data_IF_470117690250
#
_entry.id   IF_470117690250
#
_cell.length_a   1.000
_cell.length_b   1.000
_cell.length_c   1.000
_cell.angle_alpha   90.00
_cell.angle_beta   90.00
_cell.angle_gamma   90.00
#
_symmetry.space_group_name_H-M   'P 1'
#
loop_
_entity.id
_entity.type
_entity.pdbx_description
1 polymer ?
#
# COMPACT_ATOMS: atom_id res chain seq x y z
N UNK A 1 0.97 20.04 2.99
CA UNK A 1 2.00 19.77 3.66
C UNK A 1 2.85 20.85 3.12
N UNK A 2 4.12 21.07 4.31
CA UNK A 2 5.27 22.30 3.98
C UNK A 2 6.41 21.43 3.37
N UNK A 3 6.44 20.39 3.78
CA UNK A 3 7.66 19.20 2.98
C UNK A 3 7.84 19.18 1.44
N UNK A 4 8.90 19.25 0.31
CA UNK A 4 9.14 19.18 -0.53
C UNK A 4 9.08 17.83 -0.47
N UNK A 5 8.71 16.95 -1.60
CA UNK A 5 8.66 15.77 -2.13
C UNK A 5 9.27 15.50 -3.13
N UNK A 6 10.02 14.27 -3.19
CA UNK A 6 10.73 13.44 -4.41
C UNK A 6 10.02 12.11 -4.58
N UNK A 7 9.11 12.07 -5.69
CA UNK A 7 8.47 10.82 -5.97
C UNK A 7 8.96 10.04 -7.24
N UNK A 8 9.34 9.15 -7.21
CA UNK A 8 9.98 7.89 -7.80
C UNK A 8 8.87 6.88 -7.83
N UNK A 9 8.91 6.56 -9.61
CA UNK A 9 8.18 5.67 -10.31
C UNK A 9 8.79 4.43 -11.07
N UNK A 10 8.70 3.55 -10.39
CA UNK A 10 9.37 2.17 -10.72
C UNK A 10 8.89 1.73 -11.77
N UNK A 11 8.44 2.60 -12.85
CA UNK A 11 7.29 1.26 -13.76
C UNK A 11 8.27 0.72 -15.17
N UNK A 12 9.60 0.89 -15.13
CA UNK A 12 10.13 -0.30 -16.03
C UNK A 12 10.10 -1.31 -15.29
N UNK A 13 10.36 -1.55 -13.78
CA UNK A 13 10.29 -2.97 -13.08
C UNK A 13 8.93 -3.45 -12.35
N UNK A 14 7.87 -2.38 -13.00
CA UNK A 14 6.45 -2.61 -12.27
C UNK A 14 6.30 -4.24 -13.46
N UNK A 15 5.30 -5.11 -12.47
CA UNK A 15 4.63 -5.35 -11.29
C UNK A 15 5.59 -5.89 -10.39
N UNK A 16 5.50 -5.34 -9.25
CA UNK A 16 6.49 -5.67 -7.74
C UNK A 16 6.20 -7.39 -7.85
N UNK A 17 4.65 -7.08 -7.76
CA UNK A 17 4.47 -8.45 -7.02
C UNK A 17 4.38 -9.73 -7.59
N UNK A 18 4.97 -9.78 -8.90
CA UNK A 18 5.39 -10.92 -9.59
C UNK A 18 6.44 -11.60 -9.48
N UNK A 19 7.54 -10.56 -8.55
CA UNK A 19 8.91 -10.75 -8.68
C UNK A 19 9.40 -11.48 -7.67
N UNK A 20 10.44 -11.95 -7.74
CA UNK A 20 11.04 -12.86 -6.44
C UNK A 20 11.59 -11.46 -5.32
N UNK A 21 11.79 -11.82 -4.31
CA UNK A 21 12.03 -11.48 -2.70
C UNK A 21 13.11 -11.12 -3.10
N UNK A 22 14.19 -11.33 -3.61
CA UNK A 22 15.86 -10.67 -3.65
C UNK A 22 15.58 -9.34 -4.78
N UNK A 23 15.25 -10.36 -6.06
CA UNK A 23 14.63 -9.27 -6.96
C UNK A 23 13.67 -7.50 -6.77
N UNK A 24 12.92 -7.52 -5.85
CA UNK A 24 11.86 -6.40 -5.54
C UNK A 24 13.11 -5.95 -3.86
N UNK A 25 13.64 -6.63 -3.29
CA UNK A 25 14.55 -5.85 -2.07
C UNK A 25 15.89 -5.14 -2.96
N UNK A 26 16.22 -5.72 -3.60
CA UNK A 26 17.56 -5.02 -4.82
C UNK A 26 16.85 -3.96 -4.91
N UNK A 27 15.68 -3.87 -6.15
CA UNK A 27 15.38 -2.64 -6.62
C UNK A 27 14.97 -1.50 -5.72
N UNK A 28 14.11 -1.98 -4.33
CA UNK A 28 13.93 -0.98 -3.67
C UNK A 28 15.13 -0.44 -3.21
N UNK A 29 16.13 -1.10 -3.02
CA UNK A 29 17.44 -0.61 -2.30
C UNK A 29 18.10 0.13 -3.18
N UNK A 30 18.19 0.02 -4.47
CA UNK A 30 18.62 1.03 -5.54
C UNK A 30 18.18 2.10 -5.56
N UNK A 31 16.43 1.88 -5.54
CA UNK A 31 15.55 3.22 -5.54
C UNK A 31 15.87 4.40 -4.51
N UNK A 32 15.48 3.54 -2.96
CA UNK A 32 16.31 4.40 -1.98
C UNK A 32 17.80 5.43 -2.43
N UNK A 33 18.67 4.70 -2.42
CA UNK A 33 19.80 4.93 -2.68
C UNK A 33 19.86 6.10 -3.67
N UNK A 34 19.33 5.64 -4.84
CA UNK A 34 19.33 7.28 -5.58
C UNK A 34 18.30 8.39 -4.67
N UNK A 35 17.44 7.90 -4.15
CA UNK A 35 16.48 8.78 -3.35
C UNK A 35 17.51 10.17 -2.48
N UNK A 36 18.09 9.10 -1.49
CA UNK A 36 19.33 9.67 -1.14
C UNK A 36 20.26 10.59 -1.51
N UNK A 37 21.11 10.30 -2.67
CA UNK A 37 21.75 10.55 -3.11
C UNK A 37 21.28 12.21 -3.62
N UNK A 38 19.53 12.47 -4.05
CA UNK A 38 19.08 13.40 -4.68
C UNK A 38 18.86 14.25 -3.04
N UNK A 39 19.41 14.21 -2.22
CA UNK A 39 19.23 14.64 -0.83
C UNK A 39 17.80 14.19 0.23
N UNK A 40 17.30 13.39 -0.06
CA UNK A 40 16.15 13.02 0.94
C UNK A 40 15.95 12.96 2.22
N UNK A 41 15.45 13.56 3.12
CA UNK A 41 15.99 13.68 4.47
C UNK A 41 14.82 12.09 5.22
N UNK A 42 14.27 11.61 4.57
CA UNK A 42 12.94 10.41 4.63
C UNK A 42 12.63 9.57 3.90
N UNK A 43 12.41 8.68 4.11
CA UNK A 43 11.66 7.57 2.82
C UNK A 43 10.05 6.92 3.22
N UNK A 44 9.80 7.15 1.96
CA UNK A 44 8.52 6.29 2.01
C UNK A 44 8.78 5.36 1.07
N UNK A 45 8.22 4.13 1.76
CA UNK A 45 8.43 3.25 0.52
C UNK A 45 6.73 2.75 0.45
N UNK A 46 6.40 3.64 -1.00
CA UNK A 46 4.42 3.56 -0.74
C UNK A 46 3.79 2.27 -1.60
N UNK A 47 5.19 1.13 -1.75
CA UNK A 47 4.32 0.05 -2.07
C UNK A 47 4.39 -1.21 -0.99
N UNK A 48 3.39 -1.69 -0.72
CA UNK A 48 2.87 -2.84 0.12
C UNK A 48 3.82 -4.44 0.00
N UNK A 49 4.09 -4.43 -1.15
CA UNK A 49 4.32 -5.90 -2.03
C UNK A 49 6.25 -5.07 -1.36
N UNK A 50 6.93 -3.78 -1.74
CA UNK A 50 8.11 -3.66 -1.70
C UNK A 50 8.07 -3.70 0.13
N UNK A 51 7.26 -2.89 0.71
CA UNK A 51 7.47 -2.70 2.38
C UNK A 51 7.23 -4.65 2.51
N UNK A 52 6.77 -5.06 2.35
CA UNK A 52 6.49 -6.72 2.93
C UNK A 52 8.11 -7.37 3.01
N UNK A 53 8.45 -6.95 1.48
CA UNK A 53 9.45 -7.40 1.19
C UNK A 53 11.21 -6.65 1.76
N UNK A 54 11.42 -5.60 1.83
CA UNK A 54 12.45 -5.20 2.10
C UNK A 54 12.74 -3.82 3.15
N UNK A 55 11.62 -3.29 3.86
CA UNK A 55 11.53 -2.40 5.15
C UNK A 55 12.28 -2.57 6.12
N UNK A 56 12.19 -4.10 6.64
CA UNK A 56 12.78 -4.20 7.92
C UNK A 56 14.04 -4.37 7.30
N UNK A 57 14.88 -5.24 6.29
CA UNK A 57 16.08 -5.03 5.98
C UNK A 57 16.39 -3.25 5.96
N UNK A 58 16.30 -2.99 4.86
CA UNK A 58 16.12 -1.31 4.95
C UNK A 58 16.93 -0.63 6.36
N UNK A 59 15.50 -0.81 7.46
CA UNK A 59 16.01 -0.34 8.46
C UNK A 59 17.02 -0.75 9.31
N UNK A 60 17.55 -1.68 9.38
CA UNK A 60 18.99 -1.96 9.86
C UNK A 60 20.02 -1.93 9.02
N UNK A 61 19.76 -1.10 7.73
CA UNK A 61 20.95 -0.67 6.83
C UNK A 61 21.00 0.74 7.59
N UNK A 62 19.92 1.37 7.55
CA UNK A 62 19.83 3.01 7.71
C UNK A 62 18.83 3.60 8.91
N UNK A 63 19.69 3.10 10.24
CA UNK A 63 18.87 2.73 11.31
C UNK A 63 18.79 4.83 11.40
N UNK A 64 19.46 5.70 11.08
CA UNK A 64 18.88 7.07 11.34
C UNK A 64 18.12 7.78 10.47
N UNK A 65 17.90 6.91 9.27
CA UNK A 65 16.83 7.23 8.32
C UNK A 65 15.31 7.31 8.84
N UNK A 66 14.87 8.02 9.06
CA UNK A 66 13.10 8.23 8.95
C UNK A 66 12.61 7.32 8.24
N UNK A 67 12.25 5.67 7.94
CA UNK A 67 11.98 5.38 6.72
C UNK A 67 10.62 4.70 7.33
N UNK A 68 9.50 4.63 6.68
CA UNK A 68 8.41 4.36 6.59
C UNK A 68 7.89 3.69 5.57
N UNK A 69 7.08 2.58 5.38
CA UNK A 69 6.64 1.40 4.75
C UNK A 69 5.29 1.28 4.76
N UNK A 70 4.30 1.38 3.91
CA UNK A 70 3.03 1.75 3.67
C UNK A 70 2.67 0.30 4.16
N UNK A 71 2.01 0.24 5.06
CA UNK A 71 0.95 -1.21 5.89
C UNK A 71 -0.85 -1.11 4.91
N UNK A 72 -1.40 -2.17 4.87
CA UNK A 72 -2.92 -2.23 5.02
C UNK A 72 -3.52 -1.76 6.14
N UNK A 73 -4.43 -1.08 6.05
CA UNK A 73 -5.67 -0.31 6.50
C UNK A 73 -6.52 -1.77 7.83
N UNK A 74 -5.46 -2.45 7.87
CA UNK A 74 -5.66 -3.62 9.18
C UNK A 74 -6.79 -3.06 10.54
N UNK A 75 -5.67 -2.12 10.89
CA UNK A 75 -5.66 -1.35 12.11
C UNK A 75 -7.04 -0.69 12.13
N UNK A 76 -7.14 0.39 11.19
CA UNK A 76 -8.76 0.97 11.75
C UNK A 76 -9.73 0.42 11.01
N UNK A 77 -9.46 -0.68 9.98
CA UNK A 77 -10.61 -1.66 9.58
C UNK A 77 -11.16 -2.32 10.73
N UNK A 78 -9.83 -2.94 11.79
CA UNK A 78 -10.83 -4.04 12.81
C UNK A 78 -11.43 -2.73 14.03
N UNK A 79 -10.77 -1.60 14.65
CA UNK A 79 -11.85 -0.72 15.53
C UNK A 79 -12.79 -0.50 15.00
N UNK A 80 -12.91 -0.15 13.58
CA UNK A 80 -14.47 0.34 13.19
C UNK A 80 -15.27 -0.71 12.80
N UNK A 81 -14.46 -1.90 12.91
CA UNK A 81 -15.99 -2.76 12.32
C UNK A 81 -15.28 -4.24 13.43
N UNK A 82 -15.33 -4.18 14.69
CA UNK A 82 -15.16 -5.47 15.50
C UNK A 82 -15.74 -6.26 15.16
N UNK A 83 -15.00 -7.75 15.40
CA UNK A 83 -16.10 -9.14 15.35
C UNK A 83 -16.82 -9.02 13.90
N UNK A 84 -16.60 -8.36 12.69
CA UNK A 84 -17.47 -8.47 11.60
C UNK A 84 -16.21 -9.06 10.57
N UNK A 85 -16.70 -9.54 9.54
CA UNK A 85 -15.68 -9.78 8.33
C UNK A 85 -15.17 -8.83 7.34
N UNK A 86 -13.63 -8.73 7.45
CA UNK A 86 -12.95 -7.76 6.94
C UNK A 86 -12.20 -8.22 5.77
N UNK A 87 -12.65 -7.98 4.42
CA UNK A 87 -11.77 -8.40 3.15
C UNK A 87 -10.50 -7.11 2.88
N UNK A 88 -9.13 -8.02 3.02
CA UNK A 88 -7.71 -7.83 2.65
C UNK A 88 -7.84 -8.42 1.40
N UNK A 89 -8.04 -7.31 0.40
CA UNK A 89 -7.25 -7.39 -1.33
C UNK A 89 -5.90 -6.73 -1.04
N UNK A 90 -5.14 -8.16 -1.74
CA UNK A 90 -3.78 -7.95 -1.80
C UNK A 90 -3.21 -8.38 -3.04
N UNK A 91 -1.85 -8.48 -3.43
CA UNK A 91 -1.43 -9.45 -4.34
C UNK A 91 -0.98 -10.55 -3.89
N UNK A 92 -0.93 -11.22 -4.56
CA UNK A 92 0.02 -12.84 -4.32
C UNK A 92 0.71 -12.87 -3.27
N UNK A 93 2.19 -12.09 -3.84
CA UNK A 93 2.95 -12.17 -3.31
C UNK A 93 2.97 -11.37 -1.46
N UNK A 94 2.74 -10.37 -2.03
CA UNK A 94 2.19 -9.83 -0.54
C UNK A 94 1.28 -10.32 0.71
N UNK A 95 0.43 -11.30 -0.13
CA UNK A 95 -0.20 -12.29 1.14
C UNK A 95 1.15 -13.29 1.37
N UNK A 96 1.45 -13.78 0.90
CA UNK A 96 2.96 -14.86 1.19
C UNK A 96 3.92 -14.33 2.14
N UNK A 97 3.85 -13.31 2.16
CA UNK A 97 4.99 -12.77 3.23
C UNK A 97 4.81 -12.80 4.72
N UNK A 98 6.06 -13.28 5.38
CA UNK A 98 6.16 -13.14 6.76
C UNK A 98 5.39 -12.06 7.55
N UNK A 99 5.87 -10.98 7.25
CA UNK A 99 5.03 -9.54 7.57
C UNK A 99 3.46 -9.32 7.47
N UNK A 100 2.79 -9.42 6.85
CA UNK A 100 1.92 -9.80 6.17
C UNK A 100 0.95 -10.61 7.17
N UNK A 101 1.58 -12.25 7.35
CA UNK A 101 0.67 -13.06 7.99
C UNK A 101 0.74 -12.54 9.69
N UNK A 102 2.19 -11.53 10.31
CA UNK A 102 2.09 -11.45 11.51
C UNK A 102 1.25 -9.81 11.52
N UNK A 103 1.00 -9.30 11.00
CA UNK A 103 -0.31 -8.57 10.97
C UNK A 103 -1.43 -8.75 10.52
N UNK A 104 -1.98 -10.06 10.19
CA UNK A 104 -2.68 -10.74 10.38
C UNK A 104 -3.40 -10.84 11.84
N UNK A 105 -2.16 -12.13 12.61
CA UNK A 105 -1.76 -12.66 13.56
C UNK A 105 -2.17 -11.53 14.69
N UNK A 106 -1.49 -10.14 14.42
CA UNK A 106 -2.04 -9.43 15.43
C UNK A 106 -3.16 -9.10 15.79
N UNK A 107 -4.31 -8.94 15.15
CA UNK A 107 -5.74 -8.89 15.24
C UNK A 107 -6.54 -10.12 14.89
N UNK A 108 -6.08 -11.53 15.11
CA UNK A 108 -6.96 -12.63 15.36
C UNK A 108 -8.03 -12.41 16.38
N UNK A 109 -8.62 -13.21 16.50
CA UNK A 109 -10.08 -12.64 17.52
C UNK A 109 -10.61 -11.27 17.93
N UNK A 110 -10.10 -10.42 17.08
CA UNK A 110 -10.81 -9.04 16.76
C UNK A 110 -11.87 -9.08 15.70
N UNK A 111 -11.24 -9.54 15.02
CA UNK A 111 -12.64 -9.45 13.66
C UNK A 111 -11.92 -10.49 12.83
N UNK A 112 -13.26 -11.03 11.72
CA UNK A 112 -13.00 -12.27 10.54
C UNK A 112 -12.28 -11.22 9.34
N UNK A 113 -10.80 -11.27 9.92
CA UNK A 113 -10.11 -10.74 8.80
C UNK A 113 -9.37 -12.11 7.35
N UNK A 114 -9.96 -11.53 5.95
CA UNK A 114 -10.15 -12.79 5.29
C UNK A 114 -9.24 -12.08 4.06
N UNK A 115 -7.68 -12.38 4.21
CA UNK A 115 -6.68 -11.96 2.92
C UNK A 115 -7.91 -12.76 1.56
N UNK A 116 -7.68 -11.89 0.57
CA UNK A 116 -8.04 -12.30 -0.85
C UNK A 116 -7.24 -11.47 -1.90
N UNK A 117 -6.55 -12.75 -2.37
CA UNK A 117 -5.49 -12.47 -3.77
C UNK A 117 -6.18 -11.83 -4.82
N UNK A 118 -5.72 -11.01 -5.55
CA UNK A 118 -6.19 -10.38 -6.58
C UNK A 118 -5.24 -9.93 -7.35
N UNK A 119 -4.70 -11.31 -8.28
CA UNK A 119 -4.31 -11.35 -9.68
C UNK A 119 -4.80 -10.39 -10.74
N UNK A 120 -4.05 -10.09 -11.50
CA UNK A 120 -4.30 -9.17 -13.03
C UNK A 120 -4.98 -7.63 -12.46
N UNK A 121 -5.62 -7.58 -10.91
CA UNK A 121 -6.25 -6.11 -10.99
C UNK A 121 -5.32 -5.07 -11.12
N UNK A 122 -4.14 -5.26 -10.90
CA UNK A 122 -2.95 -4.09 -11.12
C UNK A 122 -2.74 -3.67 -12.48
N UNK A 123 -2.79 -5.07 -13.24
CA UNK A 123 -2.60 -4.89 -15.20
C UNK A 123 -3.60 -3.54 -15.39
N UNK A 124 -5.02 -3.99 -14.60
CA UNK A 124 -6.62 -3.43 -14.99
C UNK A 124 -6.10 -1.43 -14.49
N UNK A 125 -5.06 -1.06 -13.85
CA UNK A 125 -4.85 0.57 -13.26
C UNK A 125 -3.71 0.40 -14.36
N UNK A 126 -3.05 -0.22 -14.37
CA UNK A 126 -1.56 0.03 -15.43
C UNK A 126 -2.04 0.51 -16.74
N UNK A 127 -3.05 -0.03 -17.26
CA UNK A 127 -3.47 -0.10 -18.63
C UNK A 127 -4.82 1.12 -18.55
N UNK A 128 -5.31 1.50 -17.09
CA UNK A 128 -5.89 2.86 -17.04
C UNK A 128 -7.57 2.64 -17.37
N UNK A 129 -7.61 0.91 -17.45
CA UNK A 129 -8.95 0.76 -17.69
C UNK A 129 -9.49 0.54 -16.20
N UNK A 130 -9.83 1.83 -15.95
CA UNK A 130 -11.35 1.57 -14.45
C UNK A 130 -11.98 2.26 -14.58
N UNK A 131 -12.77 1.73 -15.13
CA UNK A 131 -14.63 2.01 -15.45
C UNK A 131 -15.01 1.06 -16.61
N UNK A 132 -14.36 -0.04 -17.35
CA UNK A 132 -14.56 -0.92 -18.30
C UNK A 132 -15.39 -2.33 -17.23
N UNK A 133 -16.22 -2.36 -18.40
CA UNK A 133 -16.91 -4.02 -18.34
C UNK A 133 -15.89 -4.86 -17.56
N UNK A 134 -15.00 -5.06 -18.59
CA UNK A 134 -13.88 -6.25 -17.77
C UNK A 134 -13.82 -6.24 -16.91
N UNK A 135 -13.08 -4.89 -15.35
CA UNK A 135 -12.78 -4.60 -14.73
C UNK A 135 -13.92 -4.97 -13.80
N UNK A 136 -15.50 -4.92 -14.15
CA UNK A 136 -16.68 -4.60 -13.59
C UNK A 136 -16.44 -6.99 -13.11
N UNK A 137 -16.63 -6.98 -14.05
CA UNK A 137 -16.84 -8.04 -14.31
C UNK A 137 -16.09 -9.31 -13.38
N UNK A 138 -14.91 -8.69 -13.54
CA UNK A 138 -13.51 -9.50 -12.60
C UNK A 138 -13.65 -9.06 -11.45
N UNK A 139 -13.87 -7.75 -11.01
CA UNK A 139 -14.60 -7.82 -9.55
C UNK A 139 -15.78 -8.57 -9.26
N UNK A 140 -16.15 -8.56 -10.22
CA UNK A 140 -17.87 -8.89 -9.19
C UNK A 140 -17.30 -10.35 -9.27
N UNK A 141 -16.93 -11.40 -10.33
CA UNK A 141 -16.76 -12.87 -9.74
C UNK A 141 -15.54 -12.92 -8.37
N UNK A 142 -14.27 -12.06 -8.40
CA UNK A 142 -13.52 -11.59 -7.48
C UNK A 142 -14.08 -11.70 -6.15
N UNK A 143 -15.31 -11.04 -5.86
CA UNK A 143 -15.61 -10.60 -4.44
C UNK A 143 -16.89 -11.60 -4.31
N UNK A 144 -17.74 -12.13 -5.38
CA UNK A 144 -18.89 -12.60 -5.22
C UNK A 144 -19.28 -13.44 -3.47
N UNK A 145 -18.07 -14.08 -3.46
CA UNK A 145 -18.18 -14.99 -2.11
C UNK A 145 -18.56 -14.43 -1.10
N UNK A 146 -17.59 -13.18 -0.92
CA UNK A 146 -17.22 -12.37 0.23
C UNK A 146 -18.26 -11.40 0.34
N UNK A 147 -19.04 -11.13 -0.79
CA UNK A 147 -20.18 -10.69 -0.56
C UNK A 147 -21.94 -11.11 -0.19
N UNK A 148 -21.72 -12.79 0.07
CA UNK A 148 -22.87 -13.09 0.37
C UNK A 148 -22.45 -14.21 1.70
N UNK A 149 -21.50 -13.53 2.06
CA UNK A 149 -20.68 -13.31 3.50
C UNK A 149 -20.78 -12.81 4.39
N UNK A 150 -21.76 -11.28 3.80
CA UNK A 150 -21.56 -9.84 4.21
C UNK A 150 -20.79 -9.53 4.53
N UNK A 151 -19.69 -8.88 4.15
CA UNK A 151 -18.18 -7.94 4.46
C UNK A 151 -18.94 -7.23 5.12
N UNK A 152 -18.14 -6.19 6.01
CA UNK A 152 -18.32 -5.02 6.31
C UNK A 152 -17.22 -4.17 5.99
N UNK A 153 -16.40 -4.33 5.53
CA UNK A 153 -15.22 -3.95 5.16
C UNK A 153 -14.38 -4.18 4.26
N UNK A 154 -13.49 -3.23 3.60
CA UNK A 154 -12.56 -4.38 2.52
C UNK A 154 -11.34 -3.50 2.57
N UNK A 155 -9.94 -3.68 3.00
CA UNK A 155 -8.96 -3.33 2.71
C UNK A 155 -8.10 -3.38 1.98
N UNK A 156 -7.42 -1.64 1.13
CA UNK A 156 -7.15 -2.07 -0.54
C UNK A 156 -5.54 -2.01 0.10
N UNK A 157 -4.73 -3.76 -0.02
CA UNK A 157 -3.47 -3.78 0.41
C UNK A 157 -2.66 -3.70 -0.86
N UNK A 158 -2.89 -3.14 -1.68
CA UNK A 158 -2.12 -2.21 -2.42
C UNK A 158 -2.43 -0.98 -2.85
N UNK A 159 -1.41 -0.32 -3.60
CA UNK A 159 -1.24 1.32 -4.25
C UNK A 159 -2.12 1.33 -5.17
N UNK A 160 -2.03 0.26 -6.22
CA UNK A 160 -3.12 0.61 -7.21
C UNK A 160 -4.21 0.52 -7.07
N UNK A 161 -4.83 -0.59 -5.82
CA UNK A 161 -6.37 -0.55 -6.05
C UNK A 161 -7.09 0.63 -5.61
N UNK A 162 -6.86 1.57 -4.44
CA UNK A 162 -7.36 2.48 -4.62
C UNK A 162 -8.01 3.76 -5.86
N UNK A 163 -7.49 3.46 -6.90
CA UNK A 163 -7.66 3.73 -8.34
C UNK A 163 -8.93 3.22 -8.86
N UNK A 164 -9.03 1.67 -8.19
CA UNK A 164 -10.07 1.12 -8.61
C UNK A 164 -11.02 1.31 -7.92
N UNK A 165 -11.47 1.88 -6.79
CA UNK A 165 -12.14 2.17 -5.69
C UNK A 165 -13.74 2.37 -5.78
N UNK A 166 -13.86 3.26 -7.19
CA UNK A 166 -14.71 3.07 -7.62
C UNK A 166 -15.56 2.23 -7.85
N UNK A 167 -14.88 1.37 -8.57
CA UNK A 167 -15.57 0.00 -9.50
C UNK A 167 -15.70 -0.89 -8.38
N UNK A 168 -15.23 -1.09 -7.18
CA UNK A 168 -14.96 -1.66 -6.27
C UNK A 168 -16.30 -1.24 -5.51
N UNK A 169 -16.61 -0.30 -5.27
CA UNK A 169 -17.88 0.70 -4.67
C UNK A 169 -19.05 0.05 -5.56
N UNK A 170 -18.84 0.06 -6.45
CA UNK A 170 -20.27 0.05 -7.42
C UNK A 170 -20.79 -1.71 -7.37
N UNK A 171 -20.06 -3.06 -7.24
CA UNK A 171 -19.77 -3.99 -7.46
C UNK A 171 -20.14 -4.62 -6.14
N UNK A 172 -19.73 -4.32 -4.77
CA UNK A 172 -20.01 -4.33 -3.37
C UNK A 172 -21.16 -3.25 -2.67
N UNK A 173 -21.35 -2.55 -3.18
CA UNK A 173 -22.90 -1.36 -2.29
C UNK A 173 -21.90 -0.66 -1.90
N UNK A 174 -22.73 0.56 -1.54
CA UNK A 174 -21.99 1.48 -0.31
C UNK A 174 -22.27 0.86 1.15
N UNK A 175 -22.42 0.13 1.62
CA UNK A 175 -22.62 -0.83 2.82
C UNK A 175 -21.15 -0.84 3.18
N UNK A 176 -20.73 -1.36 2.02
CA UNK A 176 -18.94 -1.64 2.73
C UNK A 176 -17.96 -1.04 2.50
N UNK A 177 -17.22 -0.60 3.68
CA UNK A 177 -16.66 0.33 4.16
C UNK A 177 -15.58 -0.03 3.02
N UNK A 178 -14.70 0.99 2.40
CA UNK A 178 -12.88 0.92 1.28
C UNK A 178 -12.16 1.73 2.26
N UNK A 179 -11.24 0.85 2.75
CA UNK A 179 -9.92 1.55 3.35
C UNK A 179 -8.87 1.48 2.78
N UNK A 180 -7.72 2.25 2.80
CA UNK A 180 -6.33 1.94 2.46
C UNK A 180 -5.54 3.08 3.60
N UNK A 181 -4.04 2.65 3.39
CA UNK A 181 -3.26 2.86 3.74
C UNK A 181 -2.26 4.18 3.80
N UNK A 182 -2.96 4.87 2.73
CA UNK A 182 -1.89 6.35 2.71
C UNK A 182 -2.56 7.47 3.67
N UNK A 183 -3.30 7.51 4.17
CA UNK A 183 -3.37 8.49 5.20
C UNK A 183 -2.77 7.98 6.27
N UNK A 184 -2.61 6.78 7.01
CA UNK A 184 -1.80 6.36 7.59
C UNK A 184 -0.32 6.10 8.00
N UNK A 185 0.46 5.81 6.57
CA UNK A 185 1.49 6.09 6.06
C UNK A 185 1.63 7.72 6.41
N UNK A 186 1.48 8.46 5.65
CA UNK A 186 1.61 9.80 5.64
C UNK A 186 1.96 10.82 6.84
N UNK A 187 0.51 10.41 8.06
CA UNK A 187 0.82 10.70 9.98
C UNK A 187 1.97 10.18 10.03
N UNK A 188 2.40 8.59 10.22
CA UNK A 188 3.37 8.18 10.39
C UNK A 188 5.09 8.77 10.39
N UNK A 189 4.93 9.03 9.06
CA UNK A 189 6.16 9.76 8.59
C UNK A 189 6.39 10.86 9.44
N UNK A 190 5.39 12.09 9.32
CA UNK A 190 5.31 13.12 9.83
C UNK A 190 5.61 13.00 11.50
N UNK A 191 5.08 11.84 11.90
CA UNK A 191 5.55 11.79 13.55
C UNK A 191 7.11 11.78 13.63
N UNK A 192 7.67 10.89 12.74
CA UNK A 192 9.10 10.04 12.55
C UNK A 192 10.04 11.12 12.05
N UNK A 193 9.55 12.28 11.22
CA UNK A 193 10.30 13.00 11.37
C UNK A 193 10.24 14.36 12.21
N UNK A 194 8.88 14.41 12.88
CA UNK A 194 9.30 15.22 14.50
C UNK A 194 9.94 14.69 15.23
N UNK A 195 9.79 13.19 15.68
CA UNK A 195 10.91 12.79 16.59
C UNK A 195 12.14 12.82 16.17
N UNK A 196 12.80 12.62 14.91
CA UNK A 196 14.22 13.07 14.44
C UNK A 196 14.59 14.64 14.15
N UNK A 197 13.83 15.38 14.63
CA UNK A 197 13.60 17.11 14.47
C UNK A 197 14.24 17.21 13.10
N UNK A 198 13.55 16.38 12.37
CA UNK A 198 13.84 16.89 10.82
C UNK A 198 12.56 17.15 10.06
N UNK A 199 11.27 17.42 10.54
CA UNK A 199 10.19 18.01 10.15
C UNK A 199 10.96 19.29 9.85
N UNK A 200 9.96 19.78 8.52
CA UNK A 200 10.62 21.65 8.43
C UNK A 200 9.68 22.57 8.74
N UNK A 201 10.27 23.91 9.24
CA UNK A 201 9.64 24.82 9.83
C UNK A 201 9.13 25.77 8.90
N UNK A 202 9.18 24.99 7.38
CA UNK A 202 8.38 26.40 6.13
C UNK A 202 7.27 26.64 6.41
N UNK A 203 6.68 27.76 6.38
CA UNK A 203 5.02 28.24 6.36
C UNK A 203 4.80 28.44 4.86
N UNK A 204 5.50 28.05 3.90
CA UNK A 204 4.82 27.54 2.25
C UNK A 204 4.76 26.49 2.31
N UNK A 205 3.83 25.79 1.14
CA UNK A 205 3.62 24.66 0.98
C UNK A 205 4.61 24.35 -0.45
N UNK A 206 5.06 22.91 0.29
CA UNK A 206 6.25 22.31 -0.43
C UNK A 206 6.01 21.97 -1.60
N UNK A 207 6.41 21.83 -3.04
CA UNK A 207 6.67 20.84 -4.39
C UNK A 207 7.16 19.74 -4.02
N UNK A 208 6.81 19.22 -5.40
CA UNK A 208 6.61 17.85 -5.82
C UNK A 208 7.20 17.84 -6.68
N UNK A 209 8.64 17.23 -7.24
CA UNK A 209 9.22 16.33 -7.84
C UNK A 209 8.68 15.12 -8.53
N UNK A 210 8.34 14.97 -9.75
CA UNK A 210 8.00 13.71 -10.30
C UNK A 210 9.08 13.02 -10.98
N UNK A 211 9.54 11.65 -11.01
CA UNK A 211 10.50 10.97 -11.21
C UNK A 211 9.67 9.55 -11.95
N UNK A 212 10.41 8.83 -13.08
CA UNK A 212 9.44 7.84 -13.46
C UNK A 212 10.85 6.80 -14.10
N UNK A 213 11.52 5.48 -14.05
CA UNK A 213 11.88 4.82 -14.93
C UNK A 213 11.33 4.19 -16.35
N UNK A 214 10.13 5.02 -16.41
CA UNK A 214 10.22 4.47 -18.19
C UNK A 214 10.29 6.23 -18.68
N UNK A 215 10.91 6.10 -19.95
CA UNK A 215 10.59 7.54 -20.68
C UNK A 215 9.43 7.65 -21.71
#
# INVERSE_FOLDING_TARGET
PNENYLYFGDSMHAPYGTKTLEEVRSLTRENIQMLLEKGAKSIVVACNTATSAAVAVLRTMYPDLPLVGIEPAIKPAVLNYPHQRIVVMATPMTLQQEKFQILMKKYDGQANIVPLACPGLMEFNERGDLDGEDLRQYLTELLQEEKEKHMAAIVLGCTHYPFAKKMIEAVVGQKVAILDGGNGTAREMQRRLKEAGKLTDANQKGGVEFMISRD
#
